data_IF_451573974274
#
_entry.id   IF_451573974274
#
_cell.length_a   1.000
_cell.length_b   1.000
_cell.length_c   1.000
_cell.angle_alpha   90.00
_cell.angle_beta   90.00
_cell.angle_gamma   90.00
#
_symmetry.space_group_name_H-M   'P 1'
#
loop_
_entity.id
_entity.type
_entity.pdbx_description
1 polymer ?
#
# COMPACT_ATOMS: atom_id res chain seq x y z
N UNK A 1 -0.87 2.31 7.68
CA UNK A 1 -2.32 2.43 7.57
C UNK A 1 -2.93 1.19 6.92
N UNK A 2 -2.20 0.62 5.98
CA UNK A 2 -2.67 -0.59 5.28
C UNK A 2 -1.67 -1.72 5.40
N UNK A 3 -2.11 -2.83 5.99
CA UNK A 3 -1.25 -3.99 6.17
C UNK A 3 -0.59 -4.39 4.86
N UNK A 4 -1.28 -4.14 3.76
CA UNK A 4 -0.74 -4.49 2.45
C UNK A 4 -0.43 -3.26 1.62
N UNK A 5 0.85 -2.91 1.54
CA UNK A 5 1.28 -1.75 0.77
C UNK A 5 2.29 -2.16 -0.30
N UNK A 6 3.55 -2.32 0.11
CA UNK A 6 4.61 -2.70 -0.82
C UNK A 6 4.05 -3.53 -1.97
N UNK A 7 3.39 -4.63 -1.64
CA UNK A 7 2.80 -5.51 -2.64
C UNK A 7 1.50 -4.92 -3.18
N UNK A 8 0.44 -5.00 -2.38
CA UNK A 8 -0.87 -4.49 -2.78
C UNK A 8 -0.90 -2.96 -2.66
N UNK A 9 -1.12 -2.30 -3.80
CA UNK A 9 -1.19 -0.84 -3.82
C UNK A 9 -2.55 -0.36 -4.28
N UNK A 10 -3.56 -0.48 -3.41
CA UNK A 10 -4.93 -0.07 -3.71
C UNK A 10 -5.07 1.45 -3.81
N UNK A 11 -4.47 2.16 -2.85
CA UNK A 11 -4.52 3.62 -2.83
C UNK A 11 -3.14 4.22 -3.02
N UNK A 12 -2.35 4.21 -1.95
CA UNK A 12 -1.00 4.76 -1.99
C UNK A 12 0.03 3.70 -1.59
N UNK A 13 0.50 2.94 -2.57
CA UNK A 13 1.48 1.90 -2.30
C UNK A 13 2.90 2.44 -2.27
N UNK A 14 3.07 3.68 -2.70
CA UNK A 14 4.39 4.31 -2.72
C UNK A 14 4.79 4.76 -1.32
N UNK A 15 3.92 5.51 -0.66
CA UNK A 15 4.21 5.98 0.68
C UNK A 15 3.48 5.18 1.75
N UNK A 16 3.32 3.89 1.51
CA UNK A 16 2.64 3.04 2.48
C UNK A 16 3.17 3.20 3.88
#
# INVERSE_FOLDING_TARGET
VARGWKRKCPLFGKGG
#
